data_IF_822215815217
#
_entry.id   IF_822215815217
#
_cell.length_a   1.000
_cell.length_b   1.000
_cell.length_c   1.000
_cell.angle_alpha   90.00
_cell.angle_beta   90.00
_cell.angle_gamma   90.00
#
_symmetry.space_group_name_H-M   'P 1'
#
loop_
_entity.id
_entity.type
_entity.pdbx_description
1 polymer ?
#
# COMPACT_ATOMS: atom_id res chain seq x y z
N UNK A 1 22.64 6.43 7.13
CA UNK A 1 23.20 7.96 7.75
C UNK A 1 22.60 8.77 7.26
N UNK A 2 23.47 9.93 6.99
CA UNK A 2 24.02 11.00 6.62
C UNK A 2 23.12 11.03 5.01
N UNK A 3 23.16 10.68 4.05
CA UNK A 3 22.14 10.49 2.93
C UNK A 3 20.87 10.56 3.45
N UNK A 4 20.16 10.10 4.35
CA UNK A 4 18.53 9.79 4.53
C UNK A 4 18.06 11.39 5.51
N UNK A 5 18.84 11.29 6.57
CA UNK A 5 18.61 12.81 7.17
C UNK A 5 18.50 14.19 5.94
N UNK A 6 19.02 13.81 4.95
CA UNK A 6 19.19 14.61 3.87
C UNK A 6 18.10 14.71 2.87
N UNK A 7 17.65 13.50 2.56
CA UNK A 7 16.46 12.94 1.94
C UNK A 7 15.17 13.37 2.67
N UNK A 8 15.30 12.63 4.20
CA UNK A 8 13.88 13.16 4.92
C UNK A 8 14.10 14.90 4.42
N UNK A 9 14.80 15.54 4.85
CA UNK A 9 14.64 17.33 5.15
C UNK A 9 14.57 17.56 3.63
N UNK A 10 14.78 17.00 2.31
CA UNK A 10 14.57 17.58 1.35
C UNK A 10 12.75 17.23 0.79
N UNK A 11 12.24 16.12 1.85
CA UNK A 11 10.88 15.75 1.18
C UNK A 11 9.97 16.44 2.50
N UNK A 12 10.72 16.61 3.27
CA UNK A 12 9.61 17.50 4.64
C UNK A 12 9.66 19.11 3.49
N UNK A 13 10.50 19.72 3.18
CA UNK A 13 10.63 21.06 2.27
C UNK A 13 9.84 20.96 1.29
N UNK A 14 9.61 19.68 0.88
CA UNK A 14 8.61 19.47 -0.59
C UNK A 14 7.26 20.05 -0.01
N UNK A 15 6.71 19.11 0.92
CA UNK A 15 5.55 19.28 1.70
C UNK A 15 5.24 20.37 2.65
N UNK A 16 5.98 21.26 3.06
CA UNK A 16 6.05 22.31 3.67
C UNK A 16 5.87 23.46 2.48
N UNK A 17 5.95 23.28 1.53
CA UNK A 17 6.05 24.31 0.42
C UNK A 17 4.31 24.02 -0.44
N UNK A 18 3.98 23.05 -0.16
CA UNK A 18 2.73 22.33 -0.58
C UNK A 18 2.49 21.36 -1.33
N UNK A 19 4.00 20.56 -1.51
CA UNK A 19 3.91 19.88 -2.41
C UNK A 19 3.02 18.58 -2.19
N UNK A 20 2.64 17.91 -2.74
CA UNK A 20 2.18 16.41 -2.41
C UNK A 20 2.54 15.00 -3.35
N UNK A 21 2.24 13.98 -2.74
CA UNK A 21 2.65 12.53 -3.36
C UNK A 21 2.10 11.60 -3.28
N UNK A 22 2.11 10.75 -4.35
CA UNK A 22 1.71 9.52 -4.61
C UNK A 22 2.65 8.18 -4.87
N UNK A 23 2.75 7.17 -3.61
CA UNK A 23 4.07 6.52 -3.80
C UNK A 23 3.13 5.16 -4.42
N UNK A 24 3.78 4.30 -4.98
CA UNK A 24 3.21 3.41 -5.83
C UNK A 24 4.86 2.26 -5.81
N UNK A 25 4.45 1.83 -4.81
CA UNK A 25 6.17 0.15 -5.06
C UNK A 25 5.57 -0.57 -4.27
N UNK A 26 5.37 -1.83 -4.84
CA UNK A 26 5.12 -3.29 -4.21
C UNK A 26 5.88 -3.49 -3.25
N UNK A 27 5.33 -3.51 -2.14
CA UNK A 27 5.98 -3.71 -0.63
C UNK A 27 6.17 -5.50 -1.08
N UNK A 28 7.41 -5.35 -1.03
CA UNK A 28 8.20 -7.14 -1.09
C UNK A 28 9.85 -6.97 0.04
N UNK A 29 9.83 -8.04 1.01
CA UNK A 29 10.83 -8.94 1.43
C UNK A 29 11.08 -7.31 2.12
N UNK A 30 10.70 -6.12 3.11
CA UNK A 30 11.57 -5.23 3.35
C UNK A 30 11.37 -5.93 5.28
N UNK A 31 12.23 -5.87 6.00
CA UNK A 31 12.36 -5.71 7.69
C UNK A 31 11.85 -4.46 8.12
N UNK A 32 11.55 -4.75 9.76
CA UNK A 32 10.40 -3.69 10.49
C UNK A 32 11.86 -2.18 10.59
N UNK A 33 12.82 -2.51 10.55
CA UNK A 33 14.12 -1.73 11.09
C UNK A 33 14.51 -0.98 9.12
N UNK A 34 14.02 -1.38 8.22
CA UNK A 34 14.63 -0.57 7.02
C UNK A 34 14.20 0.72 6.98
N UNK A 35 14.67 1.90 6.94
CA UNK A 35 14.70 2.86 7.09
C UNK A 35 13.98 3.69 5.96
N UNK A 36 13.11 2.84 4.90
CA UNK A 36 11.79 3.19 3.71
C UNK A 36 10.65 3.35 4.90
N UNK A 37 10.59 3.32 6.12
CA UNK A 37 9.43 3.62 6.82
C UNK A 37 9.52 4.88 7.76
N UNK A 38 10.40 5.41 7.76
CA UNK A 38 10.81 6.90 7.37
C UNK A 38 10.35 7.74 6.45
N UNK A 39 9.94 7.49 5.59
CA UNK A 39 8.96 7.95 4.08
C UNK A 39 8.16 8.20 4.11
N UNK A 40 7.44 6.98 4.89
CA UNK A 40 6.14 6.57 4.26
C UNK A 40 5.29 6.43 5.40
N UNK A 41 4.09 6.48 5.61
CA UNK A 41 3.19 6.47 6.59
C UNK A 41 2.46 5.04 7.00
N UNK A 42 3.65 4.11 7.18
CA UNK A 42 3.49 2.80 7.55
C UNK A 42 4.33 2.65 8.88
N UNK A 43 4.36 2.18 9.71
CA UNK A 43 4.27 1.57 11.04
C UNK A 43 5.42 0.21 10.58
N UNK A 44 4.78 -1.07 9.97
CA UNK A 44 5.01 -2.35 9.93
C UNK A 44 4.56 -3.01 8.81
N UNK A 45 4.97 -3.97 8.26
CA UNK A 45 4.30 -4.92 7.46
C UNK A 45 3.53 -6.02 8.07
N UNK A 46 2.95 -6.59 7.07
CA UNK A 46 2.18 -8.09 7.71
C UNK A 46 3.44 -9.22 8.18
N UNK A 47 3.67 -10.47 8.89
CA UNK A 47 4.50 -11.28 9.16
C UNK A 47 3.80 -12.25 9.38
N UNK A 48 4.43 -13.15 8.48
CA UNK A 48 4.49 -14.70 8.56
C UNK A 48 4.49 -15.31 10.01
N UNK A 49 3.67 -16.31 9.96
CA UNK A 49 3.48 -17.63 11.18
C UNK A 49 3.14 -18.32 11.44
N UNK A 50 4.26 -19.26 12.03
CA UNK A 50 3.91 -20.79 12.06
C UNK A 50 4.59 -21.49 10.83
N UNK A 51 4.09 -21.89 9.87
CA UNK A 51 4.42 -22.93 9.22
C UNK A 51 4.38 -21.98 7.67
N UNK A 52 4.14 -20.95 7.76
CA UNK A 52 3.86 -20.20 6.55
C UNK A 52 4.82 -19.80 5.79
N UNK A 53 5.01 -19.66 4.57
CA UNK A 53 6.42 -19.28 3.88
C UNK A 53 6.22 -18.20 2.65
N UNK A 54 4.57 -17.36 2.80
CA UNK A 54 4.82 -16.58 1.73
C UNK A 54 3.35 -15.54 1.83
N UNK A 55 3.41 -14.27 1.30
CA UNK A 55 1.86 -13.90 1.52
C UNK A 55 1.37 -13.93 0.04
N UNK A 56 0.28 -13.65 -0.53
CA UNK A 56 -0.14 -13.95 -1.61
C UNK A 56 -1.60 -13.49 -1.50
N UNK A 57 -2.12 -12.38 -3.12
CA UNK A 57 -3.25 -12.09 -3.68
C UNK A 57 -3.75 -12.95 -4.96
N UNK A 58 -4.87 -13.69 -4.46
CA UNK A 58 -5.03 -14.22 -6.24
C UNK A 58 -5.68 -13.22 -7.00
N UNK A 59 -5.39 -14.00 -8.25
CA UNK A 59 -6.68 -13.57 -9.12
C UNK A 59 -7.68 -13.44 -8.88
N UNK A 60 -8.55 -12.35 -9.61
CA UNK A 60 -10.07 -12.40 -9.32
C UNK A 60 -10.61 -11.31 -7.95
N UNK A 61 -9.40 -11.31 -7.02
CA UNK A 61 -9.86 -10.48 -6.06
C UNK A 61 -9.75 -9.16 -5.60
N UNK A 62 -10.85 -8.94 -4.95
CA UNK A 62 -11.14 -7.48 -5.18
C UNK A 62 -10.52 -6.67 -4.22
N UNK A 63 -10.00 -5.19 -4.28
CA UNK A 63 -8.94 -4.46 -3.42
C UNK A 63 -10.21 -3.08 -2.79
N UNK A 64 -10.60 -3.21 -1.88
CA UNK A 64 -11.76 -2.60 -1.60
C UNK A 64 -11.41 -1.28 -0.72
N UNK A 65 -11.94 -0.04 -0.94
CA UNK A 65 -12.02 1.01 -0.67
C UNK A 65 -12.16 0.94 0.99
N UNK A 66 -11.66 1.42 2.08
CA UNK A 66 -11.77 1.48 3.24
C UNK A 66 -13.20 2.41 4.02
N UNK A 67 -14.09 2.35 4.50
CA UNK A 67 -14.71 3.07 5.39
C UNK A 67 -15.80 3.84 4.13
N UNK A 68 -15.91 3.71 2.79
CA UNK A 68 -16.32 4.50 1.60
C UNK A 68 -15.68 5.70 1.13
N UNK A 69 -14.34 5.64 1.63
CA UNK A 69 -13.41 6.71 1.09
C UNK A 69 -13.38 7.15 -0.53
N UNK A 70 -14.20 5.85 -1.13
CA UNK A 70 -14.55 6.27 -2.80
C UNK A 70 -15.82 5.06 -3.29
N UNK A 71 -15.85 5.03 -4.23
CA UNK A 71 -16.24 3.81 -4.75
C UNK A 71 -16.45 2.83 -5.95
N UNK A 72 -14.59 3.57 -6.06
CA UNK A 72 -13.83 2.42 -6.89
C UNK A 72 -13.13 1.33 -6.48
N UNK A 73 -13.71 0.29 -6.47
CA UNK A 73 -12.98 -0.97 -6.49
C UNK A 73 -12.10 -1.35 -7.58
N UNK A 74 -11.08 -1.76 -7.30
CA UNK A 74 -9.89 -2.14 -7.90
C UNK A 74 -10.15 -3.46 -7.80
N UNK A 75 -9.81 -4.43 -9.14
CA UNK A 75 -9.90 -6.39 -9.01
C UNK A 75 -8.45 -7.06 -9.76
N UNK A 76 -7.57 -7.72 -8.92
CA UNK A 76 -6.41 -8.30 -9.44
C UNK A 76 -6.69 -9.18 -10.74
N UNK A 77 -5.70 -8.74 -11.58
CA UNK A 77 -5.82 -9.63 -12.79
C UNK A 77 -4.92 -10.77 -13.21
N UNK A 78 -4.07 -10.77 -12.05
CA UNK A 78 -3.17 -12.03 -12.07
C UNK A 78 -2.53 -12.08 -10.26
N UNK A 79 -2.47 -13.75 -10.32
CA UNK A 79 -1.75 -13.28 -8.99
C UNK A 79 -0.65 -13.08 -8.43
N UNK A 80 -0.95 -12.20 -7.44
CA UNK A 80 0.07 -10.94 -6.70
C UNK A 80 1.19 -12.41 -5.68
N UNK A 81 2.31 -12.21 -5.70
CA UNK A 81 3.00 -13.09 -4.78
C UNK A 81 4.18 -12.27 -4.13
N UNK A 82 4.56 -12.62 -2.67
CA UNK A 82 5.42 -11.60 -1.89
C UNK A 82 4.94 -10.06 -1.28
N UNK A 83 3.75 -10.15 -1.92
CA UNK A 83 2.98 -8.80 -1.56
C UNK A 83 2.80 -8.89 0.17
N UNK A 84 2.84 -7.21 0.78
CA UNK A 84 2.72 -7.81 2.20
C UNK A 84 1.59 -6.73 2.82
N UNK A 85 0.69 -6.66 3.41
CA UNK A 85 -0.32 -5.87 3.88
C UNK A 85 0.39 -5.16 5.19
N UNK A 86 -0.12 -3.40 4.69
CA UNK A 86 0.62 -2.77 5.74
C UNK A 86 -0.04 -2.40 7.38
N UNK A 87 0.58 -1.72 7.49
CA UNK A 87 0.37 -1.47 9.38
C UNK A 87 0.31 0.08 8.98
N UNK A 88 -0.71 1.22 9.18
CA UNK A 88 -0.82 2.35 9.12
C UNK A 88 0.08 3.00 10.51
N UNK A 89 0.57 3.87 10.60
CA UNK A 89 1.06 4.22 11.60
C UNK A 89 -0.47 5.18 12.38
N UNK A 90 -0.31 5.60 13.88
CA UNK A 90 -1.26 5.63 14.62
C UNK A 90 -2.11 6.64 14.00
N UNK A 91 -1.48 8.08 13.44
CA UNK A 91 -2.51 8.81 12.62
C UNK A 91 -2.52 9.22 11.52
N UNK A 92 -2.22 8.04 10.41
CA UNK A 92 -2.29 7.53 9.11
C UNK A 92 -4.04 6.96 9.05
N UNK A 93 -4.15 6.88 7.92
CA UNK A 93 -5.26 6.66 7.54
C UNK A 93 -5.54 5.23 6.20
N UNK A 94 -5.65 4.45 6.60
CA UNK A 94 -5.50 3.11 5.57
C UNK A 94 -6.95 3.37 4.59
N UNK A 95 -6.69 3.85 3.38
CA UNK A 95 -7.33 3.65 2.25
C UNK A 95 -8.44 2.64 1.47
N UNK A 96 -7.32 1.75 1.90
CA UNK A 96 -7.79 0.75 0.63
C UNK A 96 -7.81 -0.79 1.66
N UNK A 97 -8.04 -2.43 1.13
CA UNK A 97 -7.74 -3.26 2.02
C UNK A 97 -8.45 -4.17 0.83
N UNK A 98 -7.35 -5.37 1.61
CA UNK A 98 -8.16 -6.70 0.33
C UNK A 98 -7.69 -8.36 1.15
N UNK A 99 -8.21 -9.27 0.84
CA UNK A 99 -7.91 -10.74 1.50
C UNK A 99 -6.48 -11.48 0.97
N UNK A 100 -5.58 -11.35 1.74
CA UNK A 100 -4.48 -11.58 1.93
C UNK A 100 -4.61 -13.19 2.21
N UNK A 101 -4.03 -14.17 1.43
CA UNK A 101 -3.65 -15.30 1.81
C UNK A 101 -2.02 -15.74 2.46
N UNK A 102 -2.19 -16.80 2.87
CA UNK A 102 -0.98 -17.16 3.13
C UNK A 102 -0.49 -18.66 2.62
N UNK A 103 0.83 -18.63 1.81
CA UNK A 103 1.18 -19.76 1.72
C UNK A 103 1.53 -20.53 2.65
N UNK A 104 1.75 -22.32 2.57
CA UNK A 104 1.91 -23.24 3.68
C UNK A 104 3.31 -23.84 3.56
N UNK A 105 4.14 -24.32 4.21
CA UNK A 105 5.23 -25.27 3.43
C UNK A 105 4.77 -26.38 2.58
N UNK A 106 3.84 -26.85 2.62
CA UNK A 106 2.77 -27.81 1.78
C UNK A 106 2.52 -27.36 0.04
N UNK A 107 2.82 -26.20 0.22
CA UNK A 107 2.18 -25.01 -1.26
C UNK A 107 0.96 -24.74 -1.08
N UNK A 108 0.40 -24.99 -0.05
CA UNK A 108 -1.23 -24.90 -0.19
C UNK A 108 -1.47 -23.45 0.11
N UNK A 109 -2.71 -22.84 -0.12
CA UNK A 109 -2.47 -21.04 0.51
C UNK A 109 -3.94 -21.56 2.00
N UNK A 110 -3.97 -20.62 2.75
CA UNK A 110 -4.72 -20.47 3.85
C UNK A 110 -5.47 -19.13 4.06
N UNK A 111 -6.19 -18.55 5.15
CA UNK A 111 -6.29 -17.14 5.37
C UNK A 111 -5.26 -16.56 6.10
N UNK A 112 -4.95 -15.32 5.75
CA UNK A 112 -4.00 -14.28 6.46
C UNK A 112 -4.69 -13.84 7.54
N UNK A 113 -4.42 -13.57 8.92
CA UNK A 113 -5.01 -13.08 10.10
C UNK A 113 -4.50 -12.15 10.90
N UNK A 114 -3.43 -11.46 9.75
CA UNK A 114 -3.00 -10.50 10.20
C UNK A 114 -3.66 -9.05 9.43
N UNK A 115 -3.05 -8.01 9.22
CA UNK A 115 -3.53 -6.77 8.78
C UNK A 115 -4.13 -6.92 7.31
N UNK A 116 -4.63 -5.93 6.05
CA UNK A 116 -5.28 -6.28 5.46
C UNK A 116 -4.91 -5.08 3.93
N UNK A 117 -4.76 -4.15 4.89
CA UNK A 117 -4.29 -2.69 4.40
C UNK A 117 -3.52 -2.43 3.38
N UNK A 118 -3.77 -2.01 2.00
CA UNK A 118 -2.52 -2.48 1.24
C UNK A 118 -2.27 -0.96 0.40
N UNK A 119 -3.00 0.35 1.34
CA UNK A 119 -2.98 1.44 0.96
C UNK A 119 -3.33 2.73 2.37
N UNK A 120 -2.20 3.42 2.23
CA UNK A 120 -2.38 4.33 3.36
C UNK A 120 -2.10 5.76 2.91
N UNK A 121 -2.41 6.84 3.76
CA UNK A 121 -2.45 8.14 4.01
C UNK A 121 -1.94 8.47 4.54
N UNK A 122 -1.06 9.70 4.79
CA UNK A 122 -0.48 10.62 6.55
C UNK A 122 -1.34 11.15 6.78
N UNK A 123 -1.04 12.05 8.31
CA UNK A 123 -2.40 12.20 8.78
C UNK A 123 -2.53 13.87 8.28
N UNK A 124 -1.39 14.63 7.44
CA UNK A 124 -1.35 15.87 6.63
C UNK A 124 -1.94 15.63 5.37
N UNK A 125 -2.61 14.49 4.90
CA UNK A 125 -3.47 14.88 3.64
C UNK A 125 -2.42 14.38 2.12
N UNK A 126 -1.01 14.74 2.53
CA UNK A 126 -0.39 15.13 1.08
C UNK A 126 0.96 14.03 0.53
N UNK A 127 0.48 12.74 1.37
CA UNK A 127 1.30 11.71 1.13
C UNK A 127 0.41 9.96 1.00
N UNK A 128 0.19 9.90 -0.50
CA UNK A 128 -0.47 8.59 -0.52
C UNK A 128 0.73 7.42 -0.67
N UNK A 129 0.88 6.05 -0.14
CA UNK A 129 1.86 4.90 -0.20
C UNK A 129 0.63 3.85 -0.74
N UNK A 130 0.88 3.33 -1.82
CA UNK A 130 -0.14 2.13 -1.98
C UNK A 130 1.42 1.14 -2.59
N UNK A 131 0.69 -0.30 -1.72
CA UNK A 131 1.58 -1.53 -1.66
C UNK A 131 1.52 -2.58 -2.76
N UNK A 132 0.34 -2.52 -3.80
CA UNK A 132 0.81 -3.44 -5.07
C UNK A 132 0.68 -3.22 -5.78
N UNK A 133 1.09 -3.37 -7.02
CA UNK A 133 1.76 -3.07 -8.33
C UNK A 133 0.24 -2.81 -8.90
N UNK A 134 -0.26 -1.30 -9.19
CA UNK A 134 -1.21 -0.86 -10.20
C UNK A 134 -1.16 -1.69 -11.06
N UNK A 135 -0.38 -2.09 -12.26
CA UNK A 135 -0.13 -2.94 -13.59
C UNK A 135 -1.20 -4.05 -13.58
N UNK A 136 -0.96 -4.88 -12.37
CA UNK A 136 -1.71 -6.00 -11.60
C UNK A 136 -3.75 -5.43 -11.11
N UNK A 137 -3.92 -4.59 -11.45
CA UNK A 137 -5.15 -4.75 -10.63
C UNK A 137 -6.23 -3.75 -11.41
N UNK A 138 -6.35 -3.97 -12.87
CA UNK A 138 -6.88 -3.32 -13.67
C UNK A 138 -7.96 -4.10 -14.09
N UNK A 139 -8.37 -5.61 -13.26
CA UNK A 139 -9.40 -6.54 -13.50
C UNK A 139 -10.60 -5.70 -13.89
N UNK A 140 -11.53 -4.67 -13.36
CA UNK A 140 -12.09 -4.16 -13.33
C UNK A 140 -12.28 -3.25 -14.53
N UNK A 141 -10.74 -2.77 -15.29
CA UNK A 141 -11.19 -1.94 -16.48
C UNK A 141 -11.14 -0.28 -15.67
N UNK A 142 -10.54 -0.20 -14.47
CA UNK A 142 -10.96 0.64 -13.86
C UNK A 142 -9.66 1.30 -13.19
N UNK A 143 -8.53 1.28 -12.85
CA UNK A 143 -7.40 1.49 -12.96
C UNK A 143 -7.03 3.37 -13.10
N UNK A 144 -6.96 4.03 -14.31
CA UNK A 144 -7.07 5.37 -14.78
C UNK A 144 -7.96 6.16 -13.58
N UNK A 145 -9.23 4.96 -13.34
CA UNK A 145 -9.95 6.23 -12.58
C UNK A 145 -9.93 6.02 -11.22
N UNK A 146 -9.17 4.92 -11.01
CA UNK A 146 -8.38 4.90 -9.63
C UNK A 146 -7.29 6.55 -9.49
N UNK A 147 -6.42 6.38 -10.36
CA UNK A 147 -4.84 7.16 -10.08
C UNK A 147 -6.24 8.49 -9.99
N UNK A 148 -7.24 8.72 -10.96
CA UNK A 148 -7.59 10.37 -11.26
C UNK A 148 -8.50 10.51 -9.57
N UNK A 149 -9.00 9.54 -8.80
CA UNK A 149 -9.28 9.94 -7.65
C UNK A 149 -8.56 10.00 -6.61
N UNK A 150 -6.95 9.55 -6.19
CA UNK A 150 -5.86 9.30 -5.48
C UNK A 150 -4.94 10.46 -6.29
N UNK A 151 -5.20 10.61 -7.43
CA UNK A 151 -4.04 11.73 -7.31
C UNK A 151 -4.62 13.15 -7.49
N UNK A 152 -5.56 13.18 -8.18
CA UNK A 152 -6.06 14.19 -8.37
C UNK A 152 -7.37 14.80 -8.05
N UNK A 153 -8.05 14.46 -7.41
CA UNK A 153 -9.44 14.37 -5.90
C UNK A 153 -8.66 14.41 -5.08
N UNK A 154 -7.83 13.37 -4.53
CA UNK A 154 -7.31 13.46 -3.36
C UNK A 154 -6.23 14.24 -2.80
N UNK A 155 -5.07 14.23 -3.62
CA UNK A 155 -3.55 14.49 -3.68
C UNK A 155 -3.36 16.09 -4.61
N UNK A 156 -4.66 16.37 -5.31
CA UNK A 156 -4.71 17.80 -6.03
C UNK A 156 -3.92 18.09 -7.27
N UNK A 157 -3.07 17.00 -7.44
CA UNK A 157 -2.45 17.01 -8.98
C UNK A 157 -2.79 17.79 -10.12
N UNK A 158 -2.68 18.56 -10.40
CA UNK A 158 -3.07 19.24 -11.80
C UNK A 158 -2.98 18.40 -12.84
N UNK A 159 -4.25 18.95 -13.86
CA UNK A 159 -4.22 18.02 -14.86
C UNK A 159 -3.11 18.69 -16.53
#
# INVERSE_FOLDING_TARGET
DRNIVHALNITGEFFEAGGTMFVNIPMKDLREEDEVFNFIPVDSVGNLTGQQTGLVINSGVDINPVNGITDIVLKTEGRQVGVYPLKPIPAATALYDTNFRATTVLGSTQDYTGFENVSVENEEGDLIYFGLDLTLLNGNNNVADFIREMCIQRLGFSN
#
